data_IF_033669903433
#
_entry.id   IF_033669903433
#
_cell.length_a   1.000
_cell.length_b   1.000
_cell.length_c   1.000
_cell.angle_alpha   90.00
_cell.angle_beta   90.00
_cell.angle_gamma   90.00
#
_symmetry.space_group_name_H-M   'P 1'
#
loop_
_entity.id
_entity.type
_entity.pdbx_description
1 polymer ?
#
# COMPACT_ATOMS: atom_id res chain seq x y z
N UNK A 1 -18.09 -13.29 11.36
CA UNK A 1 -16.87 -12.44 11.83
C UNK A 1 -15.99 -12.94 10.92
N UNK A 2 -15.81 -11.31 10.51
CA UNK A 2 -14.67 -11.89 8.78
C UNK A 2 -13.34 -11.89 9.24
N UNK A 3 -13.08 -13.26 8.48
CA UNK A 3 -11.22 -13.57 9.23
C UNK A 3 -10.52 -12.38 8.20
N UNK A 4 -11.22 -11.33 7.62
CA UNK A 4 -10.46 -10.25 6.73
C UNK A 4 -10.79 -9.37 6.86
N UNK A 5 -9.93 -8.10 7.11
CA UNK A 5 -10.43 -6.84 7.05
C UNK A 5 -10.92 -6.09 6.07
N UNK A 6 -11.90 -5.39 5.88
CA UNK A 6 -12.23 -4.84 4.40
C UNK A 6 -12.34 -5.50 3.59
N UNK A 7 -12.17 -6.83 3.29
CA UNK A 7 -12.56 -8.12 2.26
C UNK A 7 -13.56 -8.80 2.81
N UNK A 8 -14.62 -8.84 1.57
CA UNK A 8 -14.31 -8.64 -0.04
C UNK A 8 -14.83 -7.00 -0.18
N UNK A 9 -13.58 -6.24 -0.87
CA UNK A 9 -13.55 -4.95 -1.30
C UNK A 9 -14.70 -4.63 -1.86
N UNK A 10 -15.69 -4.09 -2.46
CA UNK A 10 -16.88 -4.20 -3.31
C UNK A 10 -16.92 -2.55 -3.97
N UNK A 11 -16.44 -1.60 -3.36
CA UNK A 11 -16.46 -0.40 -3.68
C UNK A 11 -15.03 0.38 -3.86
N UNK A 12 -15.18 1.55 -4.96
CA UNK A 12 -14.02 2.33 -4.25
C UNK A 12 -13.37 3.00 -3.37
N UNK A 13 -15.05 3.49 -2.69
CA UNK A 13 -14.44 4.25 -1.31
C UNK A 13 -14.30 2.84 -0.07
N UNK A 14 -14.37 1.60 -0.35
CA UNK A 14 -13.94 0.75 0.79
C UNK A 14 -12.53 0.56 -0.23
N UNK A 15 -12.20 0.57 -1.24
CA UNK A 15 -10.50 0.60 -1.32
C UNK A 15 -10.14 1.70 -1.23
N UNK A 16 -10.55 3.28 -0.93
CA UNK A 16 -9.88 4.28 -0.35
C UNK A 16 -9.48 4.00 1.54
N UNK A 17 -10.63 3.58 1.84
CA UNK A 17 -10.50 3.06 3.38
C UNK A 17 -9.61 2.18 3.59
N UNK A 18 -9.52 1.14 2.56
CA UNK A 18 -8.46 -0.26 2.54
C UNK A 18 -6.73 0.80 2.73
N UNK A 19 -6.66 1.67 1.33
CA UNK A 19 -5.74 2.38 1.64
C UNK A 19 -4.98 3.15 2.51
N UNK A 20 -6.11 4.00 3.40
CA UNK A 20 -5.90 4.65 4.70
C UNK A 20 -5.66 4.29 5.30
N UNK A 21 -5.99 2.66 5.81
CA UNK A 21 -5.76 1.90 7.01
C UNK A 21 -4.44 1.42 6.28
N UNK A 22 -4.42 1.21 5.30
CA UNK A 22 -2.75 0.10 5.30
C UNK A 22 -2.30 1.18 5.45
N UNK A 23 -1.91 2.47 4.94
CA UNK A 23 -0.89 4.01 5.49
C UNK A 23 -0.68 4.06 6.93
N UNK A 24 -2.09 4.08 7.69
CA UNK A 24 -2.09 4.71 8.60
C UNK A 24 -0.72 3.27 9.94
N UNK A 25 -1.46 2.07 9.04
CA UNK A 25 -1.06 0.63 10.15
C UNK A 25 0.40 1.00 9.89
N UNK A 26 1.25 1.36 8.76
CA UNK A 26 2.39 1.17 7.91
C UNK A 26 3.16 1.62 8.85
N UNK A 27 2.45 2.85 8.76
CA UNK A 27 3.65 4.31 9.18
C UNK A 27 3.60 3.77 10.85
N UNK A 28 2.88 3.96 11.74
CA UNK A 28 2.35 3.09 13.05
C UNK A 28 3.85 2.04 13.45
N UNK A 29 3.53 1.16 12.32
CA UNK A 29 4.30 0.05 12.63
C UNK A 29 6.06 0.77 12.22
N UNK A 30 6.20 1.72 11.12
CA UNK A 30 7.26 2.50 10.92
C UNK A 30 7.96 2.99 12.14
N UNK A 31 7.43 4.24 12.97
CA UNK A 31 7.46 4.86 14.00
C UNK A 31 7.70 4.25 15.63
N UNK A 32 7.09 2.76 15.83
CA UNK A 32 7.05 2.13 16.55
C UNK A 32 8.49 1.06 16.62
N UNK A 33 9.41 0.19 14.95
CA UNK A 33 10.43 -0.07 15.23
C UNK A 33 11.35 1.09 15.09
N UNK A 34 11.43 2.11 14.12
CA UNK A 34 12.81 3.06 14.05
C UNK A 34 12.57 4.23 14.92
N UNK A 35 11.53 4.15 15.80
CA UNK A 35 11.42 5.57 16.17
C UNK A 35 10.96 6.94 15.42
N UNK A 36 11.02 6.81 14.34
CA UNK A 36 10.21 7.87 13.12
C UNK A 36 9.45 7.20 12.25
N UNK A 37 9.21 8.30 11.18
CA UNK A 37 7.91 7.97 10.14
C UNK A 37 9.50 8.01 8.86
N UNK A 38 9.49 7.14 7.84
CA UNK A 38 10.36 7.23 6.77
C UNK A 38 9.20 7.76 5.44
N UNK A 39 10.07 8.09 4.11
CA UNK A 39 8.73 8.67 3.61
C UNK A 39 8.32 7.23 2.68
N UNK A 40 7.48 7.56 2.10
CA UNK A 40 6.97 5.97 1.21
C UNK A 40 7.87 6.31 -0.25
N UNK A 41 8.21 5.12 -0.84
CA UNK A 41 8.58 5.04 -2.41
C UNK A 41 7.79 5.61 -3.25
N UNK A 42 6.36 5.93 -2.84
CA UNK A 42 5.40 6.28 -3.81
C UNK A 42 4.32 5.10 -4.73
N UNK A 43 4.87 3.56 -3.82
CA UNK A 43 4.03 2.55 -4.10
C UNK A 43 2.89 2.02 -2.93
N UNK A 44 1.45 1.85 -3.29
CA UNK A 44 0.72 1.16 -2.38
C UNK A 44 0.22 -0.22 -3.04
N UNK A 45 0.55 -1.47 -2.41
CA UNK A 45 -0.10 -2.29 -2.39
C UNK A 45 -1.19 -3.02 -1.70
N UNK A 46 -2.18 -3.27 -2.24
CA UNK A 46 -3.63 -3.96 -1.49
C UNK A 46 -4.10 -5.17 -1.88
N UNK A 47 -4.08 -6.29 -0.86
CA UNK A 47 -4.06 -7.90 -0.95
C UNK A 47 -5.31 -7.97 -0.71
N UNK A 48 -5.97 -8.42 -2.04
CA UNK A 48 -7.38 -9.36 -2.06
C UNK A 48 -7.54 -10.92 -1.39
N UNK A 49 -8.69 -11.25 -0.62
CA UNK A 49 -8.27 -12.24 0.17
C UNK A 49 -9.19 -13.56 -0.49
N UNK A 50 -10.53 -12.43 -1.56
CA UNK A 50 -11.09 -13.48 -2.41
C UNK A 50 -11.53 -13.39 -4.03
N UNK A 51 -11.42 -14.17 -5.00
CA UNK A 51 -11.04 -14.63 -6.12
C UNK A 51 -12.10 -12.98 -6.97
N UNK A 52 -13.02 -12.88 -6.62
CA UNK A 52 -14.39 -11.99 -6.84
C UNK A 52 -13.60 -10.85 -7.01
N UNK A 53 -13.29 -10.26 -5.30
CA UNK A 53 -12.79 -9.06 -4.80
C UNK A 53 -11.10 -8.38 -5.70
N UNK A 54 -10.83 -9.79 -6.19
CA UNK A 54 -9.43 -9.61 -6.99
C UNK A 54 -9.81 -8.94 -8.34
N UNK A 55 -10.90 -9.61 -9.08
CA UNK A 55 -11.80 -9.42 -10.45
C UNK A 55 -12.47 -7.91 -10.42
N UNK A 56 -12.80 -7.35 -9.67
CA UNK A 56 -13.63 -6.13 -9.00
C UNK A 56 -12.33 -5.31 -9.22
N UNK A 57 -11.28 -5.53 -8.10
CA UNK A 57 -10.20 -4.37 -7.70
C UNK A 57 -9.19 -4.31 -9.08
N UNK A 58 -8.81 -5.58 -9.65
CA UNK A 58 -8.19 -5.29 -11.07
C UNK A 58 -9.17 -4.43 -12.05
N UNK A 59 -10.34 -4.59 -12.32
CA UNK A 59 -10.95 -3.78 -12.98
C UNK A 59 -11.22 -1.91 -12.54
N UNK A 60 -11.47 -1.69 -11.32
CA UNK A 60 -10.91 -0.56 -10.76
C UNK A 60 -9.44 -0.03 -10.78
N UNK A 61 -8.84 -0.85 -10.39
CA UNK A 61 -7.31 -0.68 -10.86
C UNK A 61 -7.12 -0.25 -12.07
N UNK A 62 -7.44 -0.77 -13.46
CA UNK A 62 -8.03 -0.45 -14.68
C UNK A 62 -7.86 1.21 -15.26
N UNK A 63 -8.95 1.58 -14.63
CA UNK A 63 -9.54 2.85 -14.43
C UNK A 63 -8.62 3.78 -13.79
N UNK A 64 -8.12 3.38 -12.74
CA UNK A 64 -6.84 4.24 -12.18
C UNK A 64 -5.90 4.54 -12.53
N UNK A 65 -5.41 3.53 -13.44
CA UNK A 65 -4.27 3.52 -13.59
C UNK A 65 -3.84 3.93 -15.37
N UNK A 66 -2.49 4.57 -15.66
CA UNK A 66 -2.12 4.31 -16.69
C UNK A 66 -1.87 2.68 -17.40
N UNK A 67 -2.31 2.35 -18.61
CA UNK A 67 -2.03 1.21 -19.54
C UNK A 67 -0.86 1.33 -19.80
N UNK A 68 -0.15 0.28 -19.56
CA UNK A 68 0.85 -0.59 -19.29
C UNK A 68 1.24 -1.74 -20.29
N UNK A 69 2.04 -1.48 -21.39
CA UNK A 69 2.59 -2.69 -22.16
C UNK A 69 3.44 -3.59 -21.37
N UNK A 70 3.23 -4.07 -20.73
CA UNK A 70 4.13 -5.02 -19.67
C UNK A 70 3.56 -5.81 -18.88
N UNK A 71 3.28 -7.44 -19.26
CA UNK A 71 2.47 -7.94 -18.65
C UNK A 71 3.26 -9.13 -17.51
N UNK A 72 3.93 -8.52 -16.80
CA UNK A 72 4.70 -8.68 -15.88
C UNK A 72 5.12 -7.50 -14.96
N UNK A 73 4.32 -6.33 -14.76
CA UNK A 73 4.00 -5.27 -14.49
C UNK A 73 3.54 -5.88 -13.13
N UNK A 74 4.24 -5.50 -11.72
CA UNK A 74 3.65 -5.45 -10.68
C UNK A 74 2.68 -4.25 -9.83
N UNK A 75 3.87 -3.06 -10.39
CA UNK A 75 2.93 -1.79 -10.10
C UNK A 75 2.27 -0.72 -10.64
N UNK A 76 1.25 -0.55 -11.16
CA UNK A 76 0.86 0.22 -11.79
C UNK A 76 0.58 1.42 -11.82
N UNK A 77 1.03 2.58 -12.60
CA UNK A 77 1.16 4.21 -12.67
C UNK A 77 -0.23 4.63 -12.26
N UNK A 78 -0.76 5.59 -11.45
CA UNK A 78 -1.91 5.89 -11.56
C UNK A 78 -1.88 7.03 -12.57
N UNK A 79 -2.80 7.63 -12.93
CA UNK A 79 -3.46 8.58 -13.70
C UNK A 79 -3.50 9.85 -12.48
N UNK A 80 -3.86 9.60 -11.34
CA UNK A 80 -3.84 10.89 -10.34
C UNK A 80 -3.01 10.33 -9.00
N UNK A 81 -2.31 11.03 -8.44
CA UNK A 81 -1.84 10.21 -7.23
C UNK A 81 -2.93 10.61 -6.29
N UNK A 82 -2.85 9.06 -5.31
CA UNK A 82 -3.89 8.55 -4.03
C UNK A 82 -2.81 9.87 -3.28
N UNK A 83 -3.65 10.90 -2.59
CA UNK A 83 -3.01 11.26 -1.53
C UNK A 83 -3.97 11.01 -0.11
N UNK A 84 -2.77 10.38 1.04
CA UNK A 84 -3.51 9.99 2.22
C UNK A 84 -3.25 11.58 3.06
N UNK A 85 -4.06 12.01 3.42
CA UNK A 85 -3.74 13.25 4.11
C UNK A 85 -3.47 12.99 5.49
N UNK A 86 -2.64 14.33 6.21
CA UNK A 86 -2.15 14.01 7.31
C UNK A 86 -3.12 14.03 8.32
N UNK A 87 -2.99 13.49 9.53
CA UNK A 87 -3.94 12.86 10.60
C UNK A 87 -3.43 11.46 11.33
N UNK A 88 -4.15 12.11 12.84
CA UNK A 88 -3.45 11.02 14.12
C UNK A 88 -1.97 10.88 14.39
N UNK A 89 -1.41 12.03 14.02
CA UNK A 89 0.08 12.12 14.27
C UNK A 89 0.93 11.29 13.04
N UNK A 90 -0.06 11.11 11.65
CA UNK A 90 0.65 10.35 10.93
C UNK A 90 0.85 11.25 9.66
N UNK A 91 2.00 11.37 8.91
CA UNK A 91 2.14 12.32 8.23
C UNK A 91 1.71 12.06 7.00
N UNK A 92 1.20 12.93 6.07
CA UNK A 92 0.88 12.81 4.64
C UNK A 92 1.36 12.19 3.82
N UNK A 93 1.27 11.25 2.92
CA UNK A 93 1.83 10.26 1.81
C UNK A 93 1.13 10.39 0.84
N UNK A 94 2.06 10.31 -0.27
CA UNK A 94 1.45 10.27 -2.13
C UNK A 94 1.61 9.16 -2.19
N UNK A 95 1.00 8.39 -3.05
CA UNK A 95 1.46 7.41 -4.08
C UNK A 95 0.67 7.60 -5.36
N UNK A 96 1.76 7.04 -6.30
CA UNK A 96 1.71 7.12 -7.63
C UNK A 96 1.76 6.09 -8.41
N UNK A 97 1.66 4.59 -7.20
CA UNK A 97 1.39 3.78 -8.01
C UNK A 97 0.77 2.81 -7.22
N UNK A 98 -0.40 1.83 -7.76
CA UNK A 98 -0.73 0.79 -7.42
C UNK A 98 -1.18 -0.31 -7.30
N UNK A 99 -0.53 -1.54 -6.63
CA UNK A 99 -0.36 -2.70 -6.84
C UNK A 99 -1.91 -3.23 -6.36
N UNK A 100 -2.72 -4.43 -6.80
CA UNK A 100 -3.43 -5.41 -6.23
C UNK A 100 -3.19 -6.91 -6.31
N UNK A 101 -3.04 -6.99 -5.12
CA UNK A 101 -2.34 -8.54 -4.77
C UNK A 101 -3.54 -9.72 -5.23
N UNK A 102 -3.43 -10.84 -5.98
CA UNK A 102 -3.97 -11.54 -5.70
C UNK A 102 -4.28 -12.71 -4.49
N UNK A 103 -5.41 -13.26 -4.36
CA UNK A 103 -5.56 -14.03 -2.58
C UNK A 103 -4.55 -15.17 -3.04
N UNK A 104 -3.76 -15.28 -1.50
CA UNK A 104 -2.91 -16.06 -0.90
C UNK A 104 -2.49 -16.50 0.43
N UNK A 105 -1.93 -16.96 0.77
CA UNK A 105 -1.68 -16.62 2.31
C UNK A 105 -1.75 -15.60 3.30
N UNK A 106 -1.68 -14.55 2.25
CA UNK A 106 -1.54 -13.35 3.41
C UNK A 106 -2.90 -13.07 3.66
N UNK A 107 -3.25 -12.50 5.27
CA UNK A 107 -3.83 -11.91 5.82
C UNK A 107 -3.90 -10.28 6.27
N UNK A 108 -2.85 -9.72 5.72
CA UNK A 108 -3.17 -8.48 6.14
C UNK A 108 -3.86 -7.53 4.76
N UNK A 109 -3.90 -6.52 5.12
CA UNK A 109 -4.87 -5.87 4.43
C UNK A 109 -4.11 -5.06 3.01
N UNK A 110 -2.79 -4.92 2.79
CA UNK A 110 -2.08 -4.11 1.80
C UNK A 110 -0.22 -3.83 2.65
N UNK A 111 0.52 -3.41 1.93
CA UNK A 111 1.74 -2.57 2.01
C UNK A 111 2.17 -1.71 1.49
N UNK A 112 3.12 -1.29 2.00
CA UNK A 112 4.02 0.38 1.93
C UNK A 112 5.14 -0.02 1.53
N UNK A 113 6.33 0.36 0.96
CA UNK A 113 7.71 0.59 0.92
C UNK A 113 7.90 2.23 1.12
N UNK A 114 8.71 1.73 2.42
CA UNK A 114 9.66 3.16 2.66
C UNK A 114 11.09 3.35 2.13
N UNK A 115 11.09 4.71 2.15
CA UNK A 115 12.82 5.00 1.51
C UNK A 115 13.50 5.09 2.59
N UNK A 116 15.04 4.76 2.40
CA UNK A 116 15.97 5.05 3.38
C UNK A 116 17.32 5.65 2.22
N UNK A 117 17.22 6.69 2.43
CA UNK A 117 18.80 6.51 1.99
C UNK A 117 20.19 6.32 2.17
N UNK A 118 20.68 5.82 1.50
CA UNK A 118 22.13 4.72 1.52
C UNK A 118 22.81 4.82 2.74
N UNK A 119 23.24 6.44 3.20
CA UNK A 119 23.90 6.54 4.35
C UNK A 119 23.34 5.58 5.81
N UNK A 120 22.11 6.20 5.95
CA UNK A 120 20.80 5.72 7.05
C UNK A 120 21.16 4.52 6.93
N UNK A 121 20.93 3.73 5.70
CA UNK A 121 20.77 2.09 5.69
C UNK A 121 21.68 1.65 6.04
N UNK A 122 22.84 1.84 5.85
CA UNK A 122 24.10 1.50 6.57
C UNK A 122 24.39 1.55 7.91
N UNK A 123 23.87 2.72 8.22
CA UNK A 123 23.75 3.23 9.84
C UNK A 123 22.74 2.14 10.56
N UNK A 124 22.08 2.32 9.73
CA UNK A 124 20.59 1.29 10.96
C UNK A 124 20.96 -0.12 10.14
N UNK A 125 21.56 -0.95 9.63
CA UNK A 125 21.89 -1.95 9.43
C UNK A 125 23.26 -2.43 10.02
N UNK A 126 24.30 -1.38 10.24
CA UNK A 126 25.35 -1.75 11.51
C UNK A 126 24.95 -1.52 12.69
N UNK A 127 23.49 -1.18 13.04
CA UNK A 127 23.30 -0.75 14.09
C UNK A 127 22.09 -2.45 14.85
N UNK A 128 22.08 -3.19 14.23
CA UNK A 128 21.67 -4.64 14.18
C UNK A 128 22.33 -5.60 14.49
N UNK A 129 23.31 -5.27 14.07
CA UNK A 129 24.61 -6.31 14.05
C UNK A 129 25.26 -6.40 15.44
#
# INVERSE_FOLDING_TARGET
>A
MGAYRFSPIKSEEELQKAIEYTQRTCFELCKKVLGNYLPVAGNMGIFCHFDDEYAFLTDVRKKLTIEADNWNQKYFRLHDPIVVPEGEGVPRAVYTYLYIRKPDQHTEVGDVDFVLDSGKYLELKNSLV
#
